data_IF_410512264078
#
_entry.id   IF_410512264078
#
_cell.length_a   1.000
_cell.length_b   1.000
_cell.length_c   1.000
_cell.angle_alpha   90.00
_cell.angle_beta   90.00
_cell.angle_gamma   90.00
#
_symmetry.space_group_name_H-M   'P 1'
#
loop_
_entity.id
_entity.type
_entity.pdbx_description
1 polymer ?
#
# COMPACT_ATOMS: atom_id res chain seq x y z
N UNK A 1 -9.80 16.83 16.25
CA UNK A 1 -7.97 17.02 15.71
C UNK A 1 -7.69 15.09 16.00
N UNK A 2 -8.65 14.44 15.30
CA UNK A 2 -7.06 13.12 14.92
C UNK A 2 -5.89 13.06 14.42
N UNK A 3 -5.23 12.84 14.80
CA UNK A 3 -3.75 13.07 13.70
C UNK A 3 -3.62 11.30 13.69
N UNK A 4 -3.80 11.35 12.10
CA UNK A 4 -3.94 9.62 11.49
C UNK A 4 -2.87 9.88 10.96
N UNK A 5 -1.56 9.32 12.01
CA UNK A 5 -0.25 9.07 11.27
C UNK A 5 -0.26 7.88 10.94
N UNK A 6 0.06 7.68 9.53
CA UNK A 6 0.63 6.70 8.38
C UNK A 6 1.68 5.54 9.07
N UNK A 7 1.04 5.12 10.61
CA UNK A 7 1.95 3.93 11.10
C UNK A 7 1.43 2.73 9.55
N UNK A 8 2.62 2.60 8.56
CA UNK A 8 2.79 1.41 8.13
C UNK A 8 3.42 0.30 8.78
N UNK A 9 2.71 -0.77 8.14
CA UNK A 9 2.49 -2.15 8.49
C UNK A 9 4.57 -2.27 7.99
N UNK A 10 5.28 -2.29 9.35
CA UNK A 10 6.72 -2.31 8.85
C UNK A 10 6.98 -3.88 9.06
N UNK A 11 7.67 -4.35 7.74
CA UNK A 11 7.58 -5.88 7.73
C UNK A 11 9.29 -5.80 8.19
N UNK A 12 9.89 -6.46 8.93
CA UNK A 12 11.38 -6.83 9.07
C UNK A 12 11.65 -7.95 8.12
N UNK A 13 12.62 -7.43 7.51
CA UNK A 13 13.66 -8.12 6.62
C UNK A 13 14.85 -8.22 6.95
N UNK A 14 14.91 -9.48 7.40
CA UNK A 14 16.54 -9.87 7.68
C UNK A 14 17.75 -9.19 6.88
N UNK A 15 18.74 -8.71 7.08
CA UNK A 15 20.10 -8.49 6.30
C UNK A 15 20.87 -9.46 6.49
N UNK A 16 21.03 -10.68 5.55
CA UNK A 16 22.58 -11.36 5.62
C UNK A 16 24.25 -10.48 4.71
N UNK A 17 24.78 -9.77 5.89
CA UNK A 17 26.30 -9.29 5.47
C UNK A 17 26.97 -9.92 4.56
N UNK A 18 27.75 -9.25 3.63
CA UNK A 18 28.66 -10.22 2.58
C UNK A 18 29.63 -8.38 1.92
N UNK A 19 30.86 -8.07 2.85
CA UNK A 19 31.75 -7.30 2.52
C UNK A 19 32.22 -7.69 1.11
N UNK A 20 32.55 -6.89 0.69
CA UNK A 20 33.30 -6.80 -0.76
C UNK A 20 34.23 -6.36 -0.77
N UNK A 21 36.04 -6.51 -0.59
CA UNK A 21 37.10 -6.19 -1.23
C UNK A 21 36.96 -5.43 -2.62
N UNK A 22 38.01 -4.14 -3.02
CA UNK A 22 38.30 -3.64 -3.78
C UNK A 22 39.78 -4.15 -4.14
N UNK A 23 39.71 -4.54 -5.44
CA UNK A 23 41.40 -4.71 -6.37
C UNK A 23 41.48 -3.84 -7.24
N UNK A 24 42.36 -2.88 -6.90
CA UNK A 24 43.41 -2.27 -8.22
C UNK A 24 43.80 -2.63 -9.05
N UNK A 25 43.66 -2.78 -10.62
CA UNK A 25 44.27 -2.82 -11.74
C UNK A 25 44.61 -2.01 -12.51
N UNK A 26 45.73 -1.30 -13.03
CA UNK A 26 45.96 -0.45 -13.85
C UNK A 26 46.09 -1.16 -15.14
N UNK A 27 46.48 -0.28 -16.22
CA UNK A 27 46.71 -0.53 -17.20
C UNK A 27 45.80 0.43 -18.48
N UNK A 28 46.83 1.63 -19.12
CA UNK A 28 46.24 2.44 -20.28
C UNK A 28 46.53 1.77 -21.25
N UNK A 29 45.74 1.71 -22.50
CA UNK A 29 46.24 1.56 -24.09
C UNK A 29 45.79 2.98 -24.85
N UNK A 30 45.93 2.94 -25.44
CA UNK A 30 46.21 4.29 -26.52
C UNK A 30 45.02 4.45 -27.41
N UNK A 31 45.17 5.89 -28.29
CA UNK A 31 44.15 6.33 -28.76
C UNK A 31 43.30 5.54 -29.93
N UNK A 32 42.09 5.37 -29.98
CA UNK A 32 40.91 4.92 -30.80
C UNK A 32 39.49 5.13 -31.00
N UNK A 33 39.02 6.37 -32.11
CA UNK A 33 37.80 6.72 -32.45
C UNK A 33 37.45 6.89 -31.21
N UNK A 34 36.17 8.39 -31.22
CA UNK A 34 35.56 9.03 -29.74
C UNK A 34 34.14 8.27 -30.09
N UNK A 35 33.92 7.70 -28.77
CA UNK A 35 32.73 6.66 -29.05
C UNK A 35 31.21 7.34 -29.59
N UNK A 36 30.45 6.75 -29.73
CA UNK A 36 29.44 6.94 -30.42
C UNK A 36 28.35 7.83 -29.16
N UNK A 37 28.17 9.38 -29.43
CA UNK A 37 27.37 9.93 -28.36
C UNK A 37 26.57 8.77 -26.90
N UNK A 38 26.37 9.08 -26.08
CA UNK A 38 25.54 8.13 -25.07
C UNK A 38 24.37 8.61 -25.40
N UNK A 39 23.30 7.55 -26.10
CA UNK A 39 22.10 7.62 -26.35
C UNK A 39 21.29 7.85 -24.89
N UNK A 40 20.04 8.86 -24.96
CA UNK A 40 19.79 8.78 -23.15
C UNK A 40 19.14 7.32 -23.18
N UNK A 41 19.69 7.12 -21.54
CA UNK A 41 18.91 6.09 -20.92
C UNK A 41 17.48 6.15 -20.84
N UNK A 42 16.93 5.56 -21.71
CA UNK A 42 15.28 5.45 -21.19
C UNK A 42 14.49 4.59 -22.48
N UNK A 43 15.11 4.83 -23.47
CA UNK A 43 14.59 4.04 -24.79
C UNK A 43 14.04 2.39 -24.21
N UNK A 44 14.40 1.71 -23.75
CA UNK A 44 15.14 0.01 -23.54
C UNK A 44 13.60 -0.39 -22.81
N UNK A 45 13.05 -0.75 -23.56
CA UNK A 45 11.69 -1.11 -22.93
C UNK A 45 10.42 -0.65 -23.54
N UNK A 46 10.24 0.20 -24.79
CA UNK A 46 9.02 0.94 -24.90
C UNK A 46 8.09 -0.75 -26.28
N UNK A 47 9.03 -1.06 -26.70
CA UNK A 47 8.29 -1.93 -28.12
C UNK A 47 7.73 -3.12 -27.37
N UNK A 48 8.18 -3.38 -25.92
CA UNK A 48 7.30 -4.43 -25.05
C UNK A 48 6.15 -4.33 -24.75
N UNK A 49 5.15 -2.92 -24.88
CA UNK A 49 3.89 -2.82 -24.23
C UNK A 49 3.00 -2.53 -25.69
N UNK A 50 3.87 -2.06 -26.74
CA UNK A 50 3.19 -1.68 -27.83
C UNK A 50 2.40 -2.78 -28.79
N UNK A 51 3.21 -4.45 -28.32
CA UNK A 51 2.91 -5.27 -29.22
C UNK A 51 3.14 -4.98 -30.92
N UNK A 52 4.14 -4.12 -30.90
CA UNK A 52 4.39 -3.80 -32.67
C UNK A 52 3.54 -2.93 -33.30
N UNK A 53 2.42 -2.67 -32.32
CA UNK A 53 1.57 -1.61 -33.43
C UNK A 53 2.15 -0.55 -33.44
N UNK A 54 1.93 0.03 -35.04
CA UNK A 54 2.96 1.16 -35.33
C UNK A 54 1.72 2.57 -34.87
N UNK A 55 0.59 2.20 -34.50
CA UNK A 55 0.06 3.76 -34.06
C UNK A 55 -0.13 4.39 -32.76
N UNK A 56 -0.02 2.83 -31.95
CA UNK A 56 0.36 3.41 -30.58
C UNK A 56 1.95 3.70 -30.34
N UNK A 57 2.69 3.11 -30.84
CA UNK A 57 4.31 3.82 -31.10
C UNK A 57 4.27 5.20 -31.30
N UNK A 58 3.17 5.76 -32.52
CA UNK A 58 3.78 6.96 -33.16
C UNK A 58 2.97 7.74 -31.93
N UNK A 59 1.46 7.33 -31.17
CA UNK A 59 1.05 7.74 -30.13
C UNK A 59 1.71 8.22 -28.85
N UNK A 60 2.29 7.12 -28.59
CA UNK A 60 3.41 6.93 -27.61
C UNK A 60 4.46 7.73 -27.95
N UNK A 61 5.43 8.01 -28.84
CA UNK A 61 6.60 9.18 -29.11
C UNK A 61 6.14 10.15 -29.12
N UNK A 62 4.66 10.50 -29.67
CA UNK A 62 4.13 12.37 -29.42
C UNK A 62 4.17 12.55 -27.82
N UNK A 63 3.24 11.81 -27.03
CA UNK A 63 2.72 11.66 -25.68
C UNK A 63 4.84 11.56 -25.05
N UNK A 64 5.44 11.60 -25.50
CA UNK A 64 7.20 11.37 -24.62
C UNK A 64 7.38 12.96 -25.19
N UNK A 65 7.72 12.97 -26.60
CA UNK A 65 8.03 14.83 -27.10
C UNK A 65 6.79 15.79 -26.30
N UNK A 66 5.58 15.45 -26.07
CA UNK A 66 4.61 16.46 -25.14
C UNK A 66 5.24 16.52 -23.83
N UNK A 67 5.60 15.82 -23.08
CA UNK A 67 6.19 15.62 -21.79
C UNK A 67 7.26 16.50 -21.58
N UNK A 68 8.38 16.04 -22.78
CA UNK A 68 9.95 17.00 -22.92
C UNK A 68 9.76 18.37 -23.17
N UNK A 69 8.26 19.04 -23.98
CA UNK A 69 8.40 20.62 -24.00
C UNK A 69 7.88 20.79 -22.66
N UNK A 70 6.72 20.34 -21.82
CA UNK A 70 6.45 20.33 -20.84
C UNK A 70 7.19 20.66 -19.54
N UNK A 71 8.28 19.72 -19.79
CA UNK A 71 9.96 19.98 -18.93
C UNK A 71 10.48 20.91 -19.36
N UNK A 72 10.55 21.69 -20.44
CA UNK A 72 11.31 22.53 -20.93
C UNK A 72 10.69 23.70 -20.75
N UNK A 73 9.50 23.81 -20.57
CA UNK A 73 8.13 24.88 -20.49
C UNK A 73 8.31 25.60 -18.93
N UNK A 74 9.54 24.66 -17.89
CA UNK A 74 9.46 24.79 -16.24
C UNK A 74 7.94 24.13 -16.11
N UNK A 75 7.03 22.92 -16.63
CA UNK A 75 5.92 22.52 -15.67
C UNK A 75 6.79 21.63 -14.69
N UNK A 76 5.51 21.03 -13.68
CA UNK A 76 5.81 20.19 -12.93
C UNK A 76 5.85 18.82 -13.60
N UNK A 77 7.35 18.32 -14.11
CA UNK A 77 7.13 17.34 -14.32
C UNK A 77 8.57 16.48 -13.54
N UNK A 78 8.27 14.82 -13.54
CA UNK A 78 9.58 14.04 -12.77
C UNK A 78 10.70 14.14 -13.35
N UNK A 79 11.59 14.05 -12.96
CA UNK A 79 12.77 13.88 -14.01
C UNK A 79 12.96 12.59 -14.85
N UNK A 80 13.37 12.00 -15.96
CA UNK A 80 13.56 11.52 -16.34
C UNK A 80 13.67 9.99 -16.08
N UNK A 81 14.74 9.80 -15.05
CA UNK A 81 15.01 8.67 -14.67
C UNK A 81 13.69 8.22 -14.22
N UNK A 82 12.36 8.87 -13.61
CA UNK A 82 11.37 8.29 -12.90
C UNK A 82 10.51 8.01 -14.09
N UNK A 83 10.53 7.87 -15.22
CA UNK A 83 9.76 7.33 -15.60
C UNK A 83 9.74 6.26 -16.51
N UNK A 84 9.21 5.41 -15.84
CA UNK A 84 8.97 3.66 -15.54
C UNK A 84 7.62 3.48 -17.07
N UNK A 85 7.96 2.47 -17.18
CA UNK A 85 6.97 2.01 -18.31
C UNK A 85 5.30 1.61 -18.06
N UNK A 86 5.39 1.33 -16.96
CA UNK A 86 4.15 1.46 -16.58
C UNK A 86 3.29 2.72 -16.30
N UNK A 87 4.40 4.10 -16.32
CA UNK A 87 3.50 4.93 -16.01
C UNK A 87 3.25 5.58 -17.59
N UNK A 88 3.76 5.43 -18.84
CA UNK A 88 3.84 5.53 -19.72
C UNK A 88 2.49 4.99 -20.41
N UNK A 89 2.50 3.53 -19.79
CA UNK A 89 1.08 2.95 -20.17
C UNK A 89 -0.27 3.62 -19.30
N UNK A 90 -0.34 4.53 -18.06
CA UNK A 90 -1.14 5.25 -17.43
C UNK A 90 -1.19 6.57 -18.78
N UNK A 91 -0.20 6.99 -19.07
CA UNK A 91 -0.65 8.53 -19.68
C UNK A 91 -1.12 7.94 -21.05
N UNK A 92 -0.53 6.77 -21.57
CA UNK A 92 -1.48 6.13 -23.04
C UNK A 92 -2.94 5.95 -22.89
N UNK A 93 -3.34 5.73 -21.13
CA UNK A 93 -4.83 5.67 -21.06
C UNK A 93 -5.64 6.71 -21.31
N UNK A 94 -4.92 7.77 -21.06
CA UNK A 94 -5.17 9.60 -20.77
C UNK A 94 -5.32 9.81 -21.94
N UNK A 95 -6.61 9.93 -22.61
CA UNK A 95 -6.98 10.95 -23.89
C UNK A 95 -6.39 12.58 -23.90
N UNK A 96 -6.49 13.26 -22.72
CA UNK A 96 -6.66 14.35 -22.66
C UNK A 96 -5.31 14.87 -22.33
N UNK A 97 -4.93 16.05 -23.31
CA UNK A 97 -3.42 17.37 -22.89
C UNK A 97 -3.74 17.11 -21.05
N UNK A 98 -4.32 18.11 -20.64
CA UNK A 98 -4.94 18.73 -19.45
C UNK A 98 -4.90 17.34 -18.51
N UNK A 99 -5.63 16.08 -18.84
CA UNK A 99 -5.43 14.98 -17.57
C UNK A 99 -3.92 14.51 -17.68
N UNK A 100 -3.10 14.24 -19.03
CA UNK A 100 -1.68 13.60 -18.64
C UNK A 100 -1.04 14.74 -17.85
N UNK A 101 -1.32 16.16 -18.15
CA UNK A 101 -0.29 17.19 -17.40
C UNK A 101 -0.49 17.00 -15.84
N UNK A 102 -1.98 17.01 -15.05
CA UNK A 102 -2.32 16.70 -13.94
C UNK A 102 -1.74 15.52 -13.36
N UNK A 103 -1.39 14.26 -14.04
CA UNK A 103 -1.14 13.22 -13.49
C UNK A 103 0.80 13.32 -13.39
N UNK A 104 0.79 14.08 -14.76
CA UNK A 104 2.43 14.42 -14.38
C UNK A 104 2.77 15.24 -13.16
N UNK A 105 2.34 15.97 -13.01
CA UNK A 105 2.04 17.03 -11.79
C UNK A 105 2.29 16.41 -10.47
N UNK A 106 1.31 15.12 -10.25
CA UNK A 106 0.77 14.57 -9.26
C UNK A 106 1.81 13.50 -8.86
N UNK A 107 2.66 13.12 -10.44
CA UNK A 107 3.75 12.10 -10.20
C UNK A 107 5.22 12.50 -9.69
N UNK A 108 5.40 14.41 -9.53
CA UNK A 108 6.52 15.11 -9.66
C UNK A 108 6.11 15.28 -7.85
N UNK A 109 5.01 16.08 -7.53
CA UNK A 109 4.56 16.43 -6.39
C UNK A 109 4.86 15.06 -5.00
N UNK A 110 4.72 14.14 -5.58
CA UNK A 110 4.71 12.57 -4.94
C UNK A 110 6.45 11.99 -5.39
N UNK A 111 7.04 12.32 -5.79
CA UNK A 111 8.28 12.50 -5.82
C UNK A 111 9.16 13.22 -5.13
N UNK A 112 8.90 14.54 -5.23
CA UNK A 112 9.62 15.53 -4.43
C UNK A 112 9.18 15.15 -2.64
N UNK A 113 7.48 14.57 -2.48
CA UNK A 113 7.76 14.29 -0.92
C UNK A 113 8.31 13.31 -0.60
N UNK A 114 8.65 11.83 -1.41
CA UNK A 114 9.76 11.00 -1.14
C UNK A 114 10.90 11.61 -1.11
N UNK A 115 11.76 12.17 -1.47
CA UNK A 115 13.10 12.87 -1.72
C UNK A 115 13.30 13.64 -0.35
N UNK A 116 12.01 14.29 0.29
CA UNK A 116 11.92 15.42 1.43
C UNK A 116 12.14 14.38 2.25
N UNK A 117 10.97 13.27 2.42
CA UNK A 117 11.19 11.98 3.17
C UNK A 117 12.47 11.85 3.39
N UNK A 118 13.11 11.17 2.42
CA UNK A 118 14.34 10.33 2.40
C UNK A 118 15.54 11.68 3.27
N UNK A 119 15.95 12.51 3.09
CA UNK A 119 16.47 14.10 3.80
C UNK A 119 15.86 13.68 5.12
N UNK A 120 14.55 13.80 5.40
CA UNK A 120 14.65 14.15 7.18
C UNK A 120 14.52 12.80 7.62
N UNK A 121 14.84 11.82 7.09
CA UNK A 121 15.17 10.35 7.73
C UNK A 121 16.63 10.32 7.81
N UNK A 122 17.52 11.08 6.87
CA UNK A 122 19.09 11.01 6.73
C UNK A 122 19.28 12.37 7.79
N UNK A 123 18.93 13.44 8.16
CA UNK A 123 19.10 14.27 8.76
C UNK A 123 18.84 13.76 10.57
N UNK A 124 17.73 13.43 10.66
CA UNK A 124 17.42 12.54 11.95
C UNK A 124 18.44 11.40 12.29
N UNK A 125 18.98 10.39 11.28
CA UNK A 125 19.97 9.79 11.48
C UNK A 125 21.27 10.44 12.03
N UNK A 126 21.77 11.28 11.61
CA UNK A 126 22.88 12.21 11.66
C UNK A 126 22.70 12.74 12.85
N UNK A 127 21.88 13.26 13.47
CA UNK A 127 21.17 13.98 14.75
C UNK A 127 21.44 13.05 15.84
N UNK A 128 20.88 11.82 15.85
CA UNK A 128 21.28 10.66 16.35
C UNK A 128 22.32 10.01 16.45
N UNK A 129 23.30 10.21 15.26
CA UNK A 129 24.62 9.86 15.66
C UNK A 129 25.32 10.78 16.33
N UNK A 130 25.57 11.82 15.89
CA UNK A 130 25.90 13.21 16.67
C UNK A 130 25.76 13.06 18.31
N UNK A 131 24.15 12.61 18.96
CA UNK A 131 23.97 12.58 20.17
C UNK A 131 24.58 11.61 20.87
N UNK A 132 24.25 10.00 20.01
CA UNK A 132 25.00 9.13 20.75
C UNK A 132 26.80 9.46 21.03
N UNK A 133 27.46 10.17 19.73
CA UNK A 133 28.96 10.51 19.79
C UNK A 133 29.05 11.59 21.33
N UNK A 134 28.12 12.44 21.34
CA UNK A 134 27.99 13.27 22.26
C UNK A 134 27.66 12.90 23.73
N UNK A 135 26.89 11.53 23.92
CA UNK A 135 26.52 10.97 25.12
C UNK A 135 27.93 10.21 25.70
N UNK A 136 29.32 10.13 25.03
CA UNK A 136 30.29 9.58 25.10
C UNK A 136 29.86 7.97 25.55
N UNK A 137 31.19 7.06 25.43
CA UNK A 137 31.08 5.33 26.12
C UNK A 137 30.18 5.24 27.13
N UNK A 138 29.14 4.49 27.47
CA UNK A 138 28.33 3.99 28.07
C UNK A 138 28.83 3.73 29.07
N UNK A 139 29.57 4.42 30.85
CA UNK A 139 29.93 4.32 31.95
C UNK A 139 29.06 2.97 32.63
N UNK A 140 29.86 1.83 32.61
CA UNK A 140 29.40 0.19 33.52
C UNK A 140 29.22 0.74 34.47
N UNK A 141 27.68 0.83 34.44
CA UNK A 141 27.36 1.43 36.14
C UNK A 141 27.54 0.35 37.24
N UNK A 142 27.87 0.36 38.24
CA UNK A 142 27.73 -0.55 39.80
C UNK A 142 26.45 -0.85 39.88
N UNK A 143 26.59 -2.24 40.39
CA UNK A 143 24.94 -2.99 40.71
C UNK A 143 23.85 -2.45 40.99
N UNK A 144 24.81 -1.95 42.47
CA UNK A 144 23.78 -0.61 43.29
C UNK A 144 23.57 0.92 42.66
N UNK A 145 24.72 1.62 41.80
CA UNK A 145 23.78 2.78 41.31
C UNK A 145 22.66 2.22 40.40
N UNK A 146 23.34 1.00 39.47
CA UNK A 146 22.12 0.58 38.55
C UNK A 146 20.85 0.33 38.98
N UNK A 147 20.97 -0.43 40.26
CA UNK A 147 19.11 -0.37 41.43
C UNK A 147 18.91 0.92 41.43
N UNK A 148 19.83 2.23 41.98
CA UNK A 148 19.40 3.50 42.28
C UNK A 148 19.31 4.22 41.27
N UNK A 149 19.47 3.98 39.99
CA UNK A 149 19.21 4.67 38.75
C UNK A 149 18.27 4.51 37.81
N UNK A 150 17.28 5.47 37.83
CA UNK A 150 16.03 5.21 36.99
C UNK A 150 16.22 5.52 35.49
N UNK A 151 16.11 4.83 34.76
CA UNK A 151 16.14 4.68 33.37
C UNK A 151 15.86 3.61 32.13
N UNK A 152 15.40 3.79 31.05
CA UNK A 152 15.42 3.05 29.87
C UNK A 152 16.61 1.86 29.73
N UNK A 153 17.40 2.08 30.31
CA UNK A 153 18.44 0.97 30.43
C UNK A 153 19.29 1.07 31.67
N UNK A 154 18.63 1.52 32.59
CA UNK A 154 18.89 1.13 33.99
C UNK A 154 18.04 0.62 35.10
N UNK A 155 17.77 0.84 36.18
CA UNK A 155 16.33 0.06 36.66
C UNK A 155 15.36 0.62 35.87
N UNK A 156 14.41 0.16 35.14
CA UNK A 156 13.36 0.59 34.77
C UNK A 156 12.06 -0.71 35.37
N UNK A 157 11.11 -0.36 35.93
CA UNK A 157 9.85 -1.06 35.78
C UNK A 157 8.28 -1.22 34.95
N UNK A 158 8.92 -0.02 34.46
CA UNK A 158 7.73 0.13 33.19
C UNK A 158 8.72 -0.26 31.58
N UNK A 159 9.12 -1.61 31.01
CA UNK A 159 9.32 -1.53 29.81
C UNK A 159 8.75 -1.05 29.13
N UNK A 160 9.35 -0.66 27.64
CA UNK A 160 9.09 -0.08 26.89
C UNK A 160 8.36 -0.64 26.10
N UNK A 161 7.00 -0.19 25.82
CA UNK A 161 5.97 -1.02 24.82
C UNK A 161 6.48 -0.60 22.96
N UNK A 162 7.02 -1.18 22.02
CA UNK A 162 7.20 -1.42 21.22
C UNK A 162 6.18 -1.42 19.94
N UNK A 163 5.79 -0.81 19.14
CA UNK A 163 5.03 -0.71 18.22
C UNK A 163 4.76 -2.16 17.77
N UNK A 164 6.08 -3.21 17.31
CA UNK A 164 6.08 -4.75 17.43
C UNK A 164 4.84 -5.56 18.68
N UNK A 165 5.53 -4.97 19.85
CA UNK A 165 4.79 -5.78 21.00
C UNK A 165 2.95 -5.34 21.41
N UNK A 166 2.77 -4.31 20.66
CA UNK A 166 1.66 -3.35 20.24
C UNK A 166 0.91 -4.40 19.49
N UNK A 167 1.60 -4.39 18.05
CA UNK A 167 0.79 -5.11 17.21
C UNK A 167 0.47 -6.67 17.30
N UNK A 168 1.55 -7.28 17.69
CA UNK A 168 1.25 -8.83 18.68
C UNK A 168 0.17 -8.88 19.63
N UNK A 169 -0.03 -7.83 20.58
CA UNK A 169 -1.18 -8.10 21.24
C UNK A 169 -2.45 -8.00 20.40
N UNK A 170 -2.90 -6.76 19.49
CA UNK A 170 -3.90 -6.64 18.72
C UNK A 170 -4.02 -7.93 17.52
N UNK A 171 -3.24 -8.03 17.08
CA UNK A 171 -3.44 -9.34 16.32
C UNK A 171 -3.74 -10.53 16.85
N UNK A 172 -3.20 -11.08 18.20
CA UNK A 172 -4.07 -11.95 19.14
C UNK A 172 -5.29 -11.31 19.46
N UNK A 173 -5.57 -10.29 19.56
CA UNK A 173 -7.25 -10.10 19.75
C UNK A 173 -8.21 -10.72 18.66
N UNK A 174 -7.49 -10.16 17.56
CA UNK A 174 -7.91 -10.94 16.30
C UNK A 174 -8.30 -12.39 15.82
N UNK A 175 -6.72 -13.02 16.20
CA UNK A 175 -6.84 -14.64 16.38
C UNK A 175 -8.13 -15.30 17.60
N UNK A 176 -7.87 -14.66 18.70
CA UNK A 176 -9.54 -14.69 19.11
C UNK A 176 -10.93 -14.57 19.02
N UNK A 177 -10.91 -13.57 18.01
CA UNK A 177 -12.13 -13.07 16.95
C UNK A 177 -12.25 -14.22 16.06
N UNK A 178 -11.55 -14.61 15.44
CA UNK A 178 -11.82 -15.75 14.61
C UNK A 178 -12.21 -16.90 14.71
N UNK A 179 -12.06 -17.09 16.18
CA UNK A 179 -12.52 -18.45 16.59
C UNK A 179 -14.02 -18.40 17.40
N UNK A 180 -14.15 -17.08 18.20
CA UNK A 180 -15.49 -16.45 18.81
C UNK A 180 -16.06 -15.63 18.72
N UNK A 181 -15.84 -14.61 17.47
CA UNK A 181 -15.80 -13.32 17.54
C UNK A 181 -17.52 -13.60 16.26
N UNK A 182 -18.30 -12.66 16.33
CA UNK A 182 -19.25 -12.39 15.34
C UNK A 182 -18.13 -12.24 13.68
N UNK A 183 -19.02 -13.04 13.01
CA UNK A 183 -19.13 -13.08 11.72
C UNK A 183 -19.25 -11.76 10.82
N UNK A 184 -18.65 -11.18 10.02
CA UNK A 184 -18.74 -9.92 9.22
C UNK A 184 -18.25 -10.35 7.83
N UNK A 185 -19.14 -10.57 6.93
CA UNK A 185 -18.53 -10.60 5.41
C UNK A 185 -18.67 -9.04 4.70
N UNK A 186 -17.90 -9.39 3.90
CA UNK A 186 -17.08 -8.79 3.13
C UNK A 186 -16.91 -8.33 1.35
N UNK A 187 -18.16 -8.11 0.55
CA UNK A 187 -18.62 -9.04 -0.76
C UNK A 187 -17.37 -8.10 -1.40
N UNK A 188 -16.34 -8.31 -2.16
CA UNK A 188 -15.55 -8.20 -3.08
C UNK A 188 -15.96 -8.29 -4.32
N UNK A 189 -16.86 -8.75 -4.88
CA UNK A 189 -17.27 -9.13 -5.82
C UNK A 189 -17.32 -8.32 -7.28
N UNK A 190 -17.60 -7.13 -6.67
CA UNK A 190 -17.77 -5.55 -7.67
C UNK A 190 -16.18 -4.38 -8.59
N UNK A 191 -15.39 -5.93 -8.03
CA UNK A 191 -14.29 -5.73 -8.95
C UNK A 191 -14.26 -4.62 -10.11
N UNK A 192 -14.93 -5.26 -10.94
CA UNK A 192 -15.18 -5.18 -12.80
C UNK A 192 -16.11 -3.85 -12.73
N UNK A 193 -17.01 -3.53 -12.17
CA UNK A 193 -17.92 -2.46 -12.06
C UNK A 193 -16.94 -0.98 -11.61
N UNK A 194 -16.07 -1.29 -10.54
CA UNK A 194 -15.51 -0.45 -10.25
C UNK A 194 -14.41 0.16 -11.12
N UNK A 195 -13.64 1.68 -11.36
CA UNK A 195 -12.67 1.72 -12.32
C UNK A 195 -11.77 1.75 -11.34
N UNK A 196 -10.48 1.73 -12.08
CA UNK A 196 -9.28 1.96 -10.97
C UNK A 196 -8.95 2.59 -10.30
N UNK A 197 -9.46 3.76 -10.18
CA UNK A 197 -9.45 4.91 -8.81
C UNK A 197 -10.32 4.73 -7.69
N UNK A 198 -11.57 4.11 -8.37
CA UNK A 198 -12.75 3.00 -7.09
C UNK A 198 -12.30 2.30 -6.26
N UNK A 199 -11.61 1.13 -7.23
CA UNK A 199 -10.79 -0.14 -7.04
C UNK A 199 -9.44 0.70 -5.92
N UNK A 200 -8.93 1.48 -5.83
CA UNK A 200 -8.11 2.04 -5.19
C UNK A 200 -8.63 2.35 -4.00
N UNK A 201 -9.99 3.33 -3.96
CA UNK A 201 -10.63 3.65 -2.69
C UNK A 201 -10.94 2.54 -1.94
N UNK A 202 -11.64 1.54 -2.82
CA UNK A 202 -12.53 0.38 -1.93
C UNK A 202 -11.26 -0.38 -1.30
N UNK A 203 -10.04 -0.25 -1.65
CA UNK A 203 -8.67 -1.25 -0.98
C UNK A 203 -8.64 -0.36 0.21
N UNK A 204 -8.01 0.73 0.00
CA UNK A 204 -7.86 1.62 1.59
C UNK A 204 -9.30 1.81 2.60
N UNK A 205 -10.09 1.71 1.81
CA UNK A 205 -11.36 1.28 2.66
C UNK A 205 -11.56 0.17 3.57
N UNK A 206 -10.96 -0.95 2.82
CA UNK A 206 -11.21 -1.94 3.15
C UNK A 206 -9.62 -2.63 4.13
N UNK A 207 -8.80 -1.95 3.88
CA UNK A 207 -7.66 -1.76 4.77
C UNK A 207 -8.33 -1.01 6.23
N UNK A 208 -8.49 -0.10 6.05
CA UNK A 208 -9.27 0.87 7.34
C UNK A 208 -10.04 0.29 7.99
N UNK A 209 -11.48 -0.70 7.55
CA UNK A 209 -11.95 -0.94 8.11
C UNK A 209 -11.38 -2.65 8.77
N UNK A 210 -10.42 -2.70 8.30
CA UNK A 210 -9.40 -4.01 8.90
C UNK A 210 -8.58 -3.58 10.55
N UNK A 211 -8.04 -2.38 10.16
CA UNK A 211 -7.19 -1.74 11.17
C UNK A 211 -8.02 -1.20 12.44
N UNK A 212 -9.37 -0.40 11.88
CA UNK A 212 -10.59 -0.37 13.02
C UNK A 212 -10.90 -1.15 13.97
N UNK A 213 -11.34 -2.20 13.29
CA UNK A 213 -11.61 -3.82 13.72
C UNK A 213 -10.54 -4.15 14.55
N UNK A 214 -9.54 -4.37 14.46
CA UNK A 214 -8.61 -4.80 15.04
C UNK A 214 -8.30 -3.95 16.62
N UNK A 215 -8.63 -2.35 16.56
CA UNK A 215 -8.50 -1.47 17.54
C UNK A 215 -9.42 -1.79 18.88
N UNK A 216 -10.66 -2.57 17.80
CA UNK A 216 -11.89 -2.74 19.05
C UNK A 216 -11.50 -3.80 19.81
N UNK A 217 -12.40 -3.40 21.01
CA UNK A 217 -11.91 -4.51 22.34
C UNK A 217 -13.08 -5.84 21.90
N UNK A 218 -13.97 -5.85 21.45
CA UNK A 218 -14.18 -7.37 21.14
C UNK A 218 -14.70 -7.08 19.42
N UNK A 219 -13.33 -7.45 18.46
CA UNK A 219 -13.91 -7.77 17.03
C UNK A 219 -14.04 -8.57 16.34
N UNK A 220 -14.93 -8.07 15.29
CA UNK A 220 -15.50 -8.81 14.42
C UNK A 220 -14.79 -10.32 13.76
N UNK A 221 -14.58 -10.93 13.24
CA UNK A 221 -14.01 -12.54 12.40
C UNK A 221 -14.42 -11.43 10.89
N UNK A 222 -13.90 -11.43 10.71
CA UNK A 222 -13.81 -10.31 9.07
C UNK A 222 -13.59 -11.26 8.22
N UNK A 223 -14.42 -11.69 6.85
CA UNK A 223 -14.28 -12.82 5.87
C UNK A 223 -14.35 -11.71 4.65
N UNK A 224 -13.47 -11.37 3.85
CA UNK A 224 -13.22 -11.21 2.39
C UNK A 224 -13.67 -11.86 1.13
N UNK A 225 -14.73 -12.30 1.01
CA UNK A 225 -15.30 -12.78 0.04
C UNK A 225 -15.20 -12.82 -1.51
N UNK A 226 -15.11 -13.47 -2.60
CA UNK A 226 -14.74 -12.99 -4.06
C UNK A 226 -13.97 -12.21 -4.11
N UNK A 227 -12.82 -12.44 -3.40
CA UNK A 227 -11.49 -11.68 -4.02
C UNK A 227 -10.26 -12.46 -4.41
N UNK A 228 -10.83 -12.24 -5.88
CA UNK A 228 -9.64 -13.08 -6.78
C UNK A 228 -8.42 -12.61 -6.97
N UNK A 229 -7.25 -13.71 -7.00
CA UNK A 229 -5.95 -12.81 -7.20
C UNK A 229 -6.03 -11.85 -7.93
N UNK A 230 -6.32 -11.99 -8.99
CA UNK A 230 -6.46 -11.05 -10.97
C UNK A 230 -7.01 -10.05 -10.52
N UNK A 231 -8.05 -9.67 -9.56
CA UNK A 231 -8.58 -8.29 -9.17
C UNK A 231 -7.97 -7.50 -9.31
N UNK A 232 -8.07 -6.10 -9.48
CA UNK A 232 -7.58 -4.79 -9.55
C UNK A 232 -7.86 -4.25 -8.27
N UNK A 233 -8.50 -5.03 -7.81
CA UNK A 233 -8.85 -4.55 -6.20
C UNK A 233 -7.92 -5.70 -5.45
N UNK A 234 -7.96 -6.60 -5.58
CA UNK A 234 -7.08 -7.45 -4.68
C UNK A 234 -5.30 -7.15 -4.71
N UNK A 235 -5.30 -7.11 -6.09
CA UNK A 235 -3.39 -6.33 -5.87
C UNK A 235 -3.23 -4.99 -5.64
N UNK A 236 -4.42 -4.35 -5.34
CA UNK A 236 -4.17 -2.74 -4.65
C UNK A 236 -4.11 -3.36 -3.18
N UNK A 237 -5.25 -3.91 -2.58
CA UNK A 237 -5.10 -4.33 -1.44
C UNK A 237 -3.93 -5.48 -0.87
N UNK A 238 -3.14 -6.18 -1.83
CA UNK A 238 -2.48 -6.74 -1.31
C UNK A 238 -1.41 -5.74 -1.08
N UNK A 239 -1.11 -4.73 -2.41
CA UNK A 239 0.56 -3.53 -2.14
C UNK A 239 0.07 -2.61 -0.43
N UNK A 240 -1.11 -2.89 -0.14
CA UNK A 240 -1.11 -2.25 1.13
C UNK A 240 -1.06 -3.38 2.39
N UNK A 241 -1.49 -4.27 2.53
CA UNK A 241 -1.32 -5.61 3.14
C UNK A 241 -0.79 -6.78 2.59
N UNK A 242 1.05 -6.58 2.53
CA UNK A 242 1.48 -7.29 1.78
C UNK A 242 1.49 -9.08 2.55
N UNK A 243 0.99 -8.94 3.98
CA UNK A 243 0.92 -9.86 4.66
C UNK A 243 -0.67 -10.63 4.24
N UNK A 244 -1.81 -9.86 4.08
CA UNK A 244 -2.91 -10.96 3.91
C UNK A 244 -3.06 -12.54 3.40
N UNK A 245 -2.26 -13.04 2.61
CA UNK A 245 -2.02 -14.07 2.51
C UNK A 245 -1.49 -15.22 3.32
N UNK A 246 -0.35 -14.57 4.59
CA UNK A 246 0.59 -14.99 5.43
C UNK A 246 -0.37 -15.56 5.96
N UNK A 247 -0.63 -17.00 6.73
CA UNK A 247 -1.07 -17.84 7.67
C UNK A 247 -1.17 -17.15 8.69
N UNK A 248 0.16 -16.91 9.28
CA UNK A 248 -0.38 -15.84 10.85
C UNK A 248 -0.58 -15.01 10.77
N UNK A 249 -1.06 -14.33 9.78
CA UNK A 249 -1.85 -12.92 9.59
C UNK A 249 -3.12 -12.86 9.96
N UNK A 250 -3.79 -12.59 11.02
CA UNK A 250 -5.39 -12.72 11.07
C UNK A 250 -6.35 -12.24 10.36
N UNK A 251 -6.08 -12.53 8.98
CA UNK A 251 -7.41 -11.74 8.28
C UNK A 251 -7.89 -13.07 7.36
N UNK A 252 -8.80 -13.22 7.05
CA UNK A 252 -9.78 -14.60 6.08
C UNK A 252 -10.19 -13.92 5.12
N UNK A 253 -9.27 -14.31 3.56
CA UNK A 253 -9.35 -14.36 2.55
C UNK A 253 -9.83 -15.64 1.69
N UNK A 254 -10.67 -15.09 1.21
CA UNK A 254 -11.76 -16.13 0.51
C UNK A 254 -12.23 -16.28 -0.81
N UNK A 255 -11.92 -17.03 -2.18
CA UNK A 255 -11.32 -16.61 -3.32
C UNK A 255 -13.48 -16.06 -3.44
N UNK A 256 -14.01 -18.03 -3.48
CA UNK A 256 -15.77 -17.91 -3.31
C UNK A 256 -16.17 -16.85 -2.85
N UNK A 257 -17.44 -17.14 -3.55
CA UNK A 257 -18.26 -16.38 -2.81
C UNK A 257 -19.09 -16.46 -1.65
N UNK A 258 -19.70 -15.66 -0.62
CA UNK A 258 -19.98 -15.61 0.25
C UNK A 258 -21.01 -16.80 0.42
N UNK A 259 -21.88 -17.08 -0.30
CA UNK A 259 -23.02 -18.30 -0.73
C UNK A 259 -22.21 -19.78 -0.63
N UNK A 260 -20.97 -19.72 -0.89
CA UNK A 260 -20.23 -21.05 -0.61
C UNK A 260 -19.70 -21.45 0.32
N UNK A 261 -18.73 -19.35 0.98
CA UNK A 261 -18.58 -20.06 2.42
C UNK A 261 -19.04 -20.05 3.88
N UNK A 262 -20.47 -19.60 3.62
CA UNK A 262 -21.30 -19.03 5.03
C UNK A 262 -22.77 -20.13 4.51
N UNK A 263 -23.79 -20.48 5.68
CA UNK A 263 -24.93 -21.08 5.25
C UNK A 263 -25.75 -19.51 5.41
N UNK A 264 -26.75 -19.84 3.90
CA UNK A 264 -27.81 -19.03 3.75
C UNK A 264 -28.63 -18.20 4.81
N UNK A 265 -29.45 -19.21 5.64
CA UNK A 265 -30.00 -19.19 6.85
C UNK A 265 -29.34 -17.94 8.15
N UNK A 266 -28.46 -17.86 7.91
CA UNK A 266 -28.48 -16.75 8.58
C UNK A 266 -27.51 -15.49 7.81
N UNK A 267 -27.21 -15.50 6.89
CA UNK A 267 -27.15 -13.73 5.89
C UNK A 267 -27.77 -13.05 5.95
N UNK A 268 -27.44 -11.67 6.14
CA UNK A 268 -28.10 -10.07 5.79
C UNK A 268 -27.39 -9.59 5.33
N UNK A 269 -27.79 -9.09 3.80
CA UNK A 269 -27.16 -8.49 3.30
C UNK A 269 -27.67 -6.50 3.36
N UNK A 270 -26.83 -6.11 4.48
CA UNK A 270 -26.57 -4.67 4.26
C UNK A 270 -26.67 -3.98 3.02
N UNK A 271 -27.82 -3.21 2.52
CA UNK A 271 -27.74 -2.15 1.41
C UNK A 271 -28.91 -0.96 1.67
N UNK A 272 -28.85 -0.06 1.59
CA UNK A 272 -29.61 1.20 1.74
C UNK A 272 -30.92 1.09 0.76
N UNK A 273 -30.84 0.29 -0.42
CA UNK A 273 -31.97 0.25 -1.64
C UNK A 273 -32.93 -0.98 -0.68
N UNK A 274 -32.49 -1.41 0.64
CA UNK A 274 -33.29 -2.28 1.03
C UNK A 274 -34.74 -1.84 1.73
N UNK A 275 -36.28 -3.11 1.19
CA UNK A 275 -37.60 -2.47 1.88
C UNK A 275 -37.26 -2.46 3.20
N UNK A 276 -36.77 -3.36 3.63
CA UNK A 276 -36.90 -3.99 5.43
C UNK A 276 -35.86 -3.03 6.29
N UNK A 277 -36.26 -1.88 6.77
CA UNK A 277 -35.73 -1.56 7.44
C UNK A 277 -34.88 -2.36 8.95
N UNK A 278 -33.49 -2.21 9.15
CA UNK A 278 -33.08 -3.04 10.27
C UNK A 278 -33.49 -1.97 11.28
N UNK A 279 -33.88 -2.77 12.43
CA UNK A 279 -34.94 -2.35 13.68
C UNK A 279 -33.68 -2.95 14.84
N UNK A 280 -33.21 -3.49 14.82
CA UNK A 280 -32.17 -4.62 15.68
C UNK A 280 -31.27 -5.40 15.46
N UNK A 281 -30.03 -4.94 16.22
CA UNK A 281 -28.77 -5.93 15.67
C UNK A 281 -28.67 -7.07 15.99
N UNK A 282 -29.11 -8.61 15.53
CA UNK A 282 -28.76 -9.75 15.79
C UNK A 282 -27.61 -10.37 15.64
N UNK A 283 -26.62 -11.09 16.54
CA UNK A 283 -25.32 -11.53 17.23
C UNK A 283 -25.48 -12.89 16.43
N UNK A 284 -26.62 -13.61 16.07
CA UNK A 284 -26.83 -15.32 15.54
C UNK A 284 -26.39 -14.67 13.88
N UNK A 285 -26.72 -13.32 13.29
CA UNK A 285 -26.66 -13.01 11.48
C UNK A 285 -25.22 -12.87 11.20
N UNK A 286 -24.84 -13.09 10.15
CA UNK A 286 -24.04 -12.69 9.39
C UNK A 286 -24.15 -11.62 8.72
N UNK A 287 -23.32 -10.55 8.80
CA UNK A 287 -24.01 -8.99 8.03
C UNK A 287 -22.66 -9.17 6.81
N UNK A 288 -23.46 -9.12 5.33
CA UNK A 288 -22.89 -9.03 4.24
C UNK A 288 -22.64 -7.47 4.03
N UNK A 289 -21.54 -6.45 4.23
CA UNK A 289 -21.37 -5.19 3.51
C UNK A 289 -20.64 -5.28 2.28
N UNK A 290 -21.61 -4.87 1.02
CA UNK A 290 -20.93 -4.82 -0.03
C UNK A 290 -19.34 -3.71 -0.34
N UNK A 291 -18.33 -3.80 -0.93
CA UNK A 291 -16.98 -4.18 -0.84
C UNK A 291 -17.29 -3.12 -2.24
N UNK A 292 -17.84 -1.72 -2.33
CA UNK A 292 -17.99 -0.97 -3.15
C UNK A 292 -17.90 0.53 -3.24
N UNK A 293 -17.35 0.90 -3.99
CA UNK A 293 -16.98 2.48 -3.64
C UNK A 293 -17.52 3.25 -5.33
N UNK A 294 -19.22 3.53 -4.99
CA UNK A 294 -19.72 4.27 -6.33
C UNK A 294 -19.65 5.83 -6.14
N UNK A 295 -18.80 6.79 -7.07
CA UNK A 295 -19.00 7.88 -7.02
C UNK A 295 -19.17 8.50 -8.31
N UNK A 296 -20.24 7.60 -8.97
CA UNK A 296 -20.68 8.12 -10.42
C UNK A 296 -22.02 7.29 -9.94
N UNK A 297 -22.97 7.67 -9.82
CA UNK A 297 -24.34 7.58 -9.61
C UNK A 297 -25.32 6.97 -11.38
N UNK A 298 -25.15 5.60 -11.06
CA UNK A 298 -26.19 5.13 -11.87
C UNK A 298 -26.01 3.75 -12.32
N UNK A 299 -25.35 2.61 -12.32
CA UNK A 299 -25.16 1.46 -13.09
C UNK A 299 -24.76 0.27 -11.82
N UNK A 300 -24.26 0.91 -10.48
CA UNK A 300 -23.94 -0.22 -9.31
C UNK A 300 -25.16 -0.46 -8.81
N UNK A 301 -26.22 0.31 -8.62
CA UNK A 301 -27.54 -0.12 -8.11
C UNK A 301 -28.50 -0.68 -8.43
N UNK A 302 -28.67 -1.44 -9.49
CA UNK A 302 -29.37 -2.61 -10.01
C UNK A 302 -28.57 -3.94 -9.26
N UNK A 303 -27.19 -3.55 -9.13
CA UNK A 303 -26.33 -4.99 -8.68
C UNK A 303 -26.86 -5.04 -6.98
N UNK A 304 -26.49 -3.93 -6.66
CA UNK A 304 -26.88 -4.33 -5.27
C UNK A 304 -28.69 -4.71 -4.47
N UNK A 305 -29.15 -4.54 -5.61
CA UNK A 305 -30.48 -4.66 -5.80
C UNK A 305 -31.25 -6.18 -5.91
N UNK A 306 -30.19 -7.07 -6.91
CA UNK A 306 -30.10 -8.11 -7.03
C UNK A 306 -29.22 -9.06 -6.06
N UNK A 307 -28.46 -8.43 -5.68
CA UNK A 307 -27.70 -9.30 -5.00
C UNK A 307 -28.57 -9.56 -3.16
N UNK A 308 -29.08 -8.64 -3.23
CA UNK A 308 -30.30 -7.94 -1.74
C UNK A 308 -31.42 -9.09 -2.12
N UNK A 309 -31.89 -9.62 -3.12
CA UNK A 309 -32.86 -10.87 -3.55
C UNK A 309 -32.68 -12.44 -2.60
N UNK A 310 -30.98 -12.26 -2.08
CA UNK A 310 -30.76 -13.43 -1.87
C UNK A 310 -30.60 -13.97 -0.31
#
# INVERSE_FOLDING_TARGET
MLNWGRRALTVCKRASGGTRQCSQAGGAPDAGEAPPRPQPPGVLGLAAFTKGDPELEHKLKVIMLETEVMRQEGQLVPPQEFMSPPIWGNLLKLGSRSGRRKYLEYLFKTAKAKEHQQEKKEARRQQFEEAKAAMGPREVLGMEEHAQTYGLAANNIFLRFYDTSINHFYNGRLAKACDFGQKLVLDCGFDRHMSRRENQNAAKQLMMLFSDNRFHKDPFDIHYTSLRPESELTQMLQKIIPTMYEPAFPMNVHEGSYLEVFPKGRLVYLTPHCREEMERFDHDAIYIIGGIVDKAFSSLKDLLQENSQV
#
